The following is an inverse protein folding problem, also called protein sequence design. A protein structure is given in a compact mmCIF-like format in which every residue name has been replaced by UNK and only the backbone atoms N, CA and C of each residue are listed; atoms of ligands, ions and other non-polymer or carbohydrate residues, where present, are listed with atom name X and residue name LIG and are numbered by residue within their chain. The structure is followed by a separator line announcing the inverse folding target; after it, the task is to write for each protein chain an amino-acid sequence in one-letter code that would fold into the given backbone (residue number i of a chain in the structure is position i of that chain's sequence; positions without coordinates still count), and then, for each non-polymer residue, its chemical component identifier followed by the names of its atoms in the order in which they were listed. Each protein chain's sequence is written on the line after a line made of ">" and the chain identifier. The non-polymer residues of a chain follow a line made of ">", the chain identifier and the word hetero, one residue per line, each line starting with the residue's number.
data_IF_356486738500
#
_entry.id   IF_356486738500
#
_cell.length_a   1.000
_cell.length_b   1.000
_cell.length_c   1.000
_cell.angle_alpha   90.00
_cell.angle_beta   90.00
_cell.angle_gamma   90.00
#
_symmetry.space_group_name_H-M   'P 1'
#
loop_
_entity.id
_entity.type
_entity.pdbx_description
1 polymer ?
#
# COMPACT_ATOMS: atom_id res chain seq x y z
N UNK A 1 20.10 -21.46 3.40
CA UNK A 1 20.87 -20.57 3.56
C UNK A 1 20.37 -19.16 4.17
N UNK A 2 20.25 -18.80 5.14
CA UNK A 2 19.41 -17.40 5.89
C UNK A 2 20.04 -16.52 4.99
N UNK A 3 18.73 -16.11 4.07
CA UNK A 3 19.12 -15.11 3.45
C UNK A 3 19.39 -13.56 4.56
N UNK A 4 20.15 -12.98 3.69
CA UNK A 4 20.78 -11.89 4.60
C UNK A 4 19.08 -10.69 4.76
N UNK A 5 19.24 -10.65 6.15
CA UNK A 5 18.26 -9.26 6.26
C UNK A 5 18.78 -8.25 5.60
N UNK A 6 17.86 -7.36 5.04
CA UNK A 6 18.05 -5.90 4.65
C UNK A 6 18.61 -5.39 5.69
N UNK A 7 20.06 -4.35 5.05
CA UNK A 7 20.61 -3.50 6.05
C UNK A 7 19.47 -2.59 6.47
N UNK A 8 19.68 -2.30 8.50
CA UNK A 8 19.06 -1.62 8.67
C UNK A 8 19.27 0.11 8.07
N UNK A 9 18.50 0.79 8.16
CA UNK A 9 18.61 2.32 7.67
C UNK A 9 19.59 3.21 8.69
N UNK A 10 20.33 3.29 8.47
CA UNK A 10 21.14 4.65 9.21
C UNK A 10 20.58 5.88 9.75
N UNK A 11 19.64 6.40 9.01
CA UNK A 11 19.06 7.64 9.46
C UNK A 11 17.72 7.69 9.14
N UNK A 12 17.24 8.69 9.84
CA UNK A 12 15.68 9.03 9.89
C UNK A 12 15.67 10.30 10.08
N UNK A 13 14.68 11.03 8.85
CA UNK A 13 14.50 12.31 9.22
C UNK A 13 13.06 12.67 9.45
N UNK A 14 13.11 13.64 11.07
CA UNK A 14 12.13 13.97 11.53
C UNK A 14 11.81 15.41 11.27
N UNK A 15 10.99 15.96 11.01
CA UNK A 15 10.83 17.82 11.18
C UNK A 15 11.65 18.88 10.37
N UNK A 16 12.65 17.89 9.65
CA UNK A 16 13.51 19.07 8.63
C UNK A 16 15.30 18.70 9.24
N UNK A 17 14.85 17.09 10.31
CA UNK A 17 16.73 16.85 10.78
C UNK A 17 16.50 15.48 10.20
N UNK A 18 18.05 15.47 9.29
CA UNK A 18 18.53 14.13 9.34
C UNK A 18 18.96 13.48 10.77
N UNK A 19 18.68 12.61 11.37
CA UNK A 19 18.61 11.85 12.67
C UNK A 19 19.49 10.42 12.38
N UNK A 20 20.51 10.28 13.55
CA UNK A 20 20.83 8.53 13.30
C UNK A 20 19.65 7.60 13.43
N UNK A 21 19.36 6.47 13.22
CA UNK A 21 18.32 5.48 13.37
C UNK A 21 18.42 5.26 14.42
N UNK A 22 19.24 5.29 15.31
CA UNK A 22 19.16 4.33 16.60
C UNK A 22 18.90 5.52 18.05
N UNK A 23 19.00 6.67 17.40
CA UNK A 23 18.62 7.66 18.25
C UNK A 23 17.81 8.17 18.53
N UNK A 24 16.94 8.31 19.98
CA UNK A 24 15.57 9.12 20.43
C UNK A 24 14.85 10.04 19.39
N UNK A 25 13.58 10.04 18.56
CA UNK A 25 13.07 10.49 17.60
C UNK A 25 11.82 10.89 18.37
N UNK A 26 11.19 10.46 18.92
CA UNK A 26 9.55 10.57 19.19
C UNK A 26 9.45 11.01 20.58
N UNK A 27 8.38 11.98 20.95
CA UNK A 27 7.96 11.84 22.21
C UNK A 27 7.29 11.03 22.98
N UNK A 28 7.07 10.07 23.87
CA UNK A 28 6.45 9.27 24.10
C UNK A 28 4.43 9.76 24.28
N UNK A 29 4.35 11.12 24.44
CA UNK A 29 3.44 11.56 24.55
C UNK A 29 2.59 12.22 22.85
N UNK A 30 3.46 11.84 22.09
CA UNK A 30 3.42 11.69 20.72
C UNK A 30 2.20 10.90 20.53
N UNK A 31 0.96 11.67 20.00
CA UNK A 31 -0.18 11.10 19.56
C UNK A 31 -0.74 9.93 18.81
N UNK A 32 0.14 10.01 17.72
CA UNK A 32 0.95 8.42 16.65
C UNK A 32 1.50 6.98 17.50
N UNK A 33 1.81 7.62 18.27
CA UNK A 33 2.20 6.40 19.73
C UNK A 33 1.36 5.88 20.22
N UNK A 34 0.71 6.85 20.73
CA UNK A 34 -0.52 6.56 21.95
C UNK A 34 -1.46 6.42 21.46
N UNK A 35 -1.88 6.37 20.56
CA UNK A 35 -3.12 6.20 20.02
C UNK A 35 -3.59 5.85 18.36
N UNK A 36 -2.56 5.50 17.91
CA UNK A 36 -2.46 5.88 16.39
C UNK A 36 -3.33 7.00 15.56
N UNK A 37 -2.95 8.10 15.93
CA UNK A 37 -3.71 9.16 15.65
C UNK A 37 -2.26 10.14 14.39
N UNK A 38 -2.41 9.27 14.03
CA UNK A 38 -1.73 9.57 12.14
C UNK A 38 -2.12 9.05 11.49
N UNK A 39 -1.15 9.59 10.06
CA UNK A 39 -1.41 9.02 8.46
C UNK A 39 -0.19 8.92 7.69
N UNK A 40 -0.27 7.76 6.84
CA UNK A 40 1.32 8.06 6.27
C UNK A 40 0.81 7.19 5.13
N UNK A 41 1.91 7.23 4.12
CA UNK A 41 2.14 7.09 3.12
C UNK A 41 3.34 5.93 2.72
N UNK A 42 3.65 4.76 1.68
CA UNK A 42 4.39 4.43 1.37
C UNK A 42 4.85 4.41 -0.16
N UNK A 43 5.51 4.54 -0.43
CA UNK A 43 6.33 5.17 -1.60
C UNK A 43 7.06 4.53 -2.28
N UNK A 44 7.26 3.97 -3.29
CA UNK A 44 8.56 3.45 -4.01
C UNK A 44 9.64 4.60 -4.79
N UNK A 45 10.79 4.90 -5.04
CA UNK A 45 11.42 5.67 -5.04
C UNK A 45 12.66 4.08 -5.95
N UNK A 46 12.91 4.73 -6.95
CA UNK A 46 13.88 4.08 -8.13
C UNK A 46 15.16 5.47 -8.83
N UNK A 47 16.16 5.03 -8.06
CA UNK A 47 17.35 6.17 -8.97
C UNK A 47 16.66 7.08 -8.20
N UNK A 48 16.59 7.08 -7.24
CA UNK A 48 16.00 8.51 -6.43
C UNK A 48 14.95 9.22 -6.41
N UNK A 49 14.38 8.58 -7.47
CA UNK A 49 12.33 9.87 -8.28
C UNK A 49 11.46 8.37 -7.54
N UNK A 50 10.47 9.24 -6.99
CA UNK A 50 9.18 8.70 -5.99
C UNK A 50 8.49 8.63 -7.41
N UNK A 51 7.70 7.48 -7.24
CA UNK A 51 6.98 7.11 -8.51
C UNK A 51 5.60 7.86 -7.89
N UNK A 52 4.55 8.32 -8.29
CA UNK A 52 3.20 9.24 -8.04
C UNK A 52 3.19 9.77 -6.70
N UNK A 53 4.26 10.48 -6.67
CA UNK A 53 4.68 11.54 -5.24
C UNK A 53 3.79 12.23 -4.87
N UNK A 54 2.86 12.81 -6.54
CA UNK A 54 1.63 14.31 -6.75
C UNK A 54 0.39 13.42 -6.01
N UNK A 55 -0.14 11.88 -6.17
CA UNK A 55 -0.96 10.83 -5.83
C UNK A 55 -0.68 10.56 -4.48
N UNK A 56 0.37 10.00 -4.24
CA UNK A 56 0.50 10.41 -2.97
C UNK A 56 0.24 11.32 -1.78
N UNK A 57 1.08 12.95 -2.14
CA UNK A 57 0.70 13.75 -0.84
C UNK A 57 -1.02 13.64 -1.12
N UNK A 58 -1.84 14.15 -2.35
CA UNK A 58 -2.94 14.30 -2.48
C UNK A 58 -3.77 13.33 -1.25
N UNK A 59 -3.39 12.11 -1.73
CA UNK A 59 -3.86 10.76 -0.11
C UNK A 59 -3.56 11.07 0.85
N UNK A 60 -2.73 11.77 1.08
CA UNK A 60 -1.77 12.04 2.30
C UNK A 60 -2.50 13.24 2.98
N UNK A 61 -3.03 14.19 2.61
CA UNK A 61 -3.98 15.13 2.38
C UNK A 61 -5.07 15.18 2.64
N UNK A 62 -5.70 14.46 1.83
CA UNK A 62 -7.06 13.44 2.34
C UNK A 62 -7.49 12.85 3.45
N UNK A 63 -6.48 11.98 3.57
CA UNK A 63 -6.16 11.41 5.38
C UNK A 63 -6.35 11.96 6.58
N UNK A 64 -5.35 13.28 6.09
CA UNK A 64 -5.34 14.23 7.38
C UNK A 64 -6.59 14.99 7.59
N UNK A 65 -6.98 15.72 6.11
CA UNK A 65 -7.88 15.97 6.65
C UNK A 65 -9.04 15.61 7.19
N UNK A 66 -9.24 13.83 7.03
CA UNK A 66 -10.06 13.16 7.38
C UNK A 66 -10.38 12.96 8.78
N UNK A 67 -9.12 12.63 9.08
CA UNK A 67 -8.81 12.59 11.06
C UNK A 67 -8.61 14.19 11.51
N UNK A 68 -8.67 15.13 11.00
CA UNK A 68 -8.46 16.85 11.09
C UNK A 68 -7.17 16.94 11.65
N UNK A 69 -6.02 16.20 11.04
CA UNK A 69 -5.14 16.54 11.49
C UNK A 69 -4.25 18.18 10.53
N UNK A 70 -4.16 18.87 10.63
CA UNK A 70 -3.96 20.30 10.69
C UNK A 70 -2.23 19.98 9.69
N UNK A 71 -2.12 19.80 8.39
CA UNK A 71 -0.65 20.16 8.17
C UNK A 71 -0.20 21.16 7.78
N UNK A 72 1.08 21.40 7.78
CA UNK A 72 1.69 22.44 7.50
C UNK A 72 1.25 23.14 6.14
N UNK A 73 1.42 24.38 5.70
CA UNK A 73 1.13 24.39 4.34
C UNK A 73 1.83 24.55 3.44
N UNK A 74 3.87 23.84 3.72
CA UNK A 74 4.36 23.69 2.95
C UNK A 74 5.07 22.28 3.07
N UNK A 75 4.36 21.51 3.65
CA UNK A 75 4.19 19.78 4.01
C UNK A 75 4.71 19.16 2.76
N UNK A 76 3.70 19.51 1.65
CA UNK A 76 4.59 18.65 0.15
C UNK A 76 6.08 18.97 -0.49
N UNK A 77 6.07 20.34 0.03
CA UNK A 77 8.24 20.81 -0.14
C UNK A 77 8.87 20.18 0.93
N UNK A 78 8.76 20.14 2.53
CA UNK A 78 9.26 19.21 3.18
C UNK A 78 9.11 18.07 2.56
N UNK A 79 8.11 17.20 2.60
CA UNK A 79 8.27 15.63 2.47
C UNK A 79 9.29 15.72 0.74
N UNK A 80 9.22 16.36 -0.02
CA UNK A 80 9.73 16.23 -0.85
C UNK A 80 12.00 16.07 -0.80
N UNK A 81 11.96 17.23 0.15
CA UNK A 81 13.22 17.43 0.19
C UNK A 81 13.43 16.76 1.12
N UNK A 82 13.02 16.25 2.28
CA UNK A 82 13.40 14.96 3.16
C UNK A 82 13.32 13.94 2.49
N UNK A 83 12.51 13.00 1.63
CA UNK A 83 13.10 11.86 1.00
C UNK A 83 14.25 12.12 0.51
N UNK A 84 14.29 13.72 -0.54
CA UNK A 84 16.01 12.98 -0.96
C UNK A 84 17.17 13.42 -0.52
N UNK A 85 16.65 14.18 1.26
CA UNK A 85 18.05 14.17 1.86
C UNK A 85 18.29 12.89 2.01
N UNK A 86 17.08 11.95 2.80
CA UNK A 86 17.28 10.72 3.44
C UNK A 86 17.92 9.78 2.37
N UNK A 87 17.63 9.35 1.36
CA UNK A 87 17.31 8.49 0.15
C UNK A 87 19.28 8.89 -0.56
N UNK A 88 19.64 9.91 -0.27
CA UNK A 88 21.13 10.72 -0.03
C UNK A 88 22.00 9.86 0.45
N UNK A 89 21.40 10.12 2.39
CA UNK A 89 22.48 9.57 3.22
C UNK A 89 22.66 7.93 3.05
N UNK A 90 21.32 7.45 2.88
CA UNK A 90 21.11 5.88 2.89
C UNK A 90 22.03 5.34 1.31
N UNK A 91 22.41 6.09 0.48
CA UNK A 91 22.90 5.88 -0.40
C UNK A 91 22.03 5.22 -1.78
N UNK A 92 20.53 5.68 -1.27
CA UNK A 92 19.44 4.70 -2.02
C UNK A 92 19.49 5.64 -3.26
N UNK A 93 19.89 7.19 -3.37
CA UNK A 93 19.57 7.57 -4.95
C UNK A 93 20.22 7.36 -6.18
N UNK A 94 21.48 6.72 -6.04
CA UNK A 94 22.21 6.29 -7.25
C UNK A 94 21.00 5.55 -8.53
N UNK A 95 21.72 5.37 -9.49
CA UNK A 95 21.15 4.45 -10.23
C UNK A 95 20.17 3.23 -10.44
N UNK A 96 20.96 2.24 -9.60
CA UNK A 96 20.82 1.28 -9.01
C UNK A 96 20.07 1.50 -7.47
N UNK A 97 19.61 2.65 -6.89
CA UNK A 97 19.12 2.13 -6.05
C UNK A 97 17.27 2.41 -6.54
N UNK A 98 16.70 1.68 -5.05
CA UNK A 98 15.30 1.14 -5.12
C UNK A 98 14.74 0.79 -3.55
N UNK A 99 14.26 1.27 -3.51
CA UNK A 99 14.06 2.14 -2.22
C UNK A 99 12.10 1.91 -2.13
N UNK A 100 11.65 1.82 -0.48
CA UNK A 100 10.45 1.92 0.44
C UNK A 100 10.47 3.23 1.11
N UNK A 101 9.67 3.96 0.31
CA UNK A 101 10.00 5.20 1.38
C UNK A 101 8.85 5.33 2.46
N UNK A 102 8.77 5.79 3.70
CA UNK A 102 7.55 5.81 4.77
C UNK A 102 7.39 7.36 4.98
N UNK A 103 6.32 7.50 4.46
CA UNK A 103 6.23 8.75 5.19
C UNK A 103 4.86 9.39 6.67
N UNK A 104 5.13 9.53 7.46
CA UNK A 104 4.15 9.35 8.49
C UNK A 104 4.22 11.21 9.30
N UNK A 105 2.73 11.12 9.32
CA UNK A 105 2.38 12.48 10.41
C UNK A 105 1.73 11.99 11.12
N UNK A 106 2.29 12.23 12.51
CA UNK A 106 1.24 11.79 13.47
C UNK A 106 0.71 13.57 14.03
N UNK A 107 -0.64 13.30 14.57
CA UNK A 107 -1.19 14.69 15.16
C UNK A 107 0.12 15.41 15.76
N UNK A 108 1.15 14.62 16.31
CA UNK A 108 2.07 15.72 17.49
C UNK A 108 1.96 15.28 19.35
N UNK A 109 3.15 15.70 19.76
CA UNK A 109 2.98 15.27 20.92
C UNK A 109 2.28 16.24 21.92
N UNK A 110 1.05 15.93 23.36
CA UNK A 110 0.69 16.68 23.95
C UNK A 110 0.78 16.09 24.94
N UNK A 111 0.87 17.11 26.25
CA UNK A 111 0.84 16.11 27.61
C UNK A 111 -0.64 16.76 28.37
N UNK A 112 -1.95 16.70 27.28
CA UNK A 112 -3.01 16.48 28.11
C UNK A 112 -3.79 15.28 27.54
N UNK A 113 -4.95 14.48 28.64
CA UNK A 113 -5.19 13.25 28.06
C UNK A 113 -6.41 13.76 27.36
N UNK A 114 -6.69 12.35 26.96
CA UNK A 114 -8.37 12.49 25.74
C UNK A 114 -7.87 12.26 24.66
N UNK A 115 -9.07 11.83 23.73
CA UNK A 115 -9.32 11.34 22.51
C UNK A 115 -9.26 12.77 21.45
N UNK A 116 -9.73 13.73 21.97
CA UNK A 116 -9.46 14.97 21.61
C UNK A 116 -8.31 16.10 22.27
N UNK A 117 -7.44 16.44 21.40
CA UNK A 117 -6.64 17.70 21.90
C UNK A 117 -7.12 18.77 22.40
N UNK A 118 -6.92 18.93 23.78
CA UNK A 118 -6.47 20.21 24.23
C UNK A 118 -6.28 21.57 23.52
N UNK A 119 -5.07 20.99 23.58
CA UNK A 119 -3.84 21.99 23.18
C UNK A 119 -4.42 22.40 21.34
N UNK A 120 -4.59 24.18 21.31
CA UNK A 120 -4.69 24.62 19.97
C UNK A 120 -3.29 24.42 19.50
N UNK A 121 -2.25 24.50 20.50
CA UNK A 121 -1.03 24.98 19.65
C UNK A 121 0.01 23.30 19.34
N UNK A 122 -0.94 22.59 19.60
CA UNK A 122 -0.23 20.86 19.12
C UNK A 122 -0.10 21.24 17.68
N UNK A 123 1.36 20.58 17.53
CA UNK A 123 2.34 20.36 15.76
C UNK A 123 2.05 18.89 15.49
N UNK A 124 1.84 18.69 14.15
CA UNK A 124 2.02 17.59 13.61
C UNK A 124 3.57 17.32 13.56
N UNK A 125 3.71 16.49 13.96
CA UNK A 125 5.33 15.86 13.30
C UNK A 125 5.40 14.81 12.42
N UNK A 126 6.13 15.34 11.46
CA UNK A 126 6.53 14.26 10.03
C UNK A 126 7.85 13.61 10.25
N UNK A 127 7.50 12.59 9.83
CA UNK A 127 8.49 11.56 10.13
C UNK A 127 8.94 10.80 8.50
N UNK A 128 10.18 10.58 8.00
CA UNK A 128 10.17 10.31 6.64
C UNK A 128 11.33 8.78 6.94
N UNK A 129 11.30 7.90 6.50
CA UNK A 129 11.68 6.32 6.85
C UNK A 129 12.00 6.32 5.25
N UNK A 130 13.50 5.47 4.96
CA UNK A 130 13.67 4.42 4.27
C UNK A 130 14.35 3.16 4.09
N UNK A 131 14.07 2.32 3.06
CA UNK A 131 15.01 1.08 3.15
C UNK A 131 14.97 0.63 1.82
N UNK A 132 16.06 0.10 1.17
CA UNK A 132 16.69 -0.69 0.35
C UNK A 132 15.09 -1.90 -0.02
N UNK A 133 15.08 -1.93 -1.35
CA UNK A 133 13.43 -3.10 -1.62
C UNK A 133 14.81 -4.28 -1.97
N UNK A 134 14.27 -5.17 -1.36
CA UNK A 134 14.95 -6.62 -1.38
C UNK A 134 14.52 -7.07 -2.61
N UNK A 135 14.55 -7.65 -3.78
CA UNK A 135 13.44 -8.00 -4.36
C UNK A 135 13.09 -9.32 -4.14
N UNK A 136 12.37 -10.06 -4.25
CA UNK A 136 11.34 -11.04 -3.82
C UNK A 136 12.47 -13.13 -4.47
N UNK A 137 12.35 -13.50 -3.76
CA UNK A 137 13.23 -14.67 -4.17
C UNK A 137 12.75 -15.20 -5.20
N UNK A 138 13.43 -15.70 -5.79
CA UNK A 138 13.38 -16.41 -7.12
C UNK A 138 12.54 -17.85 -7.25
N UNK A 139 11.02 -17.40 -7.61
CA UNK A 139 10.12 -18.67 -7.18
C UNK A 139 8.89 -18.50 -6.50
N UNK A 140 9.04 -17.32 -5.34
CA UNK A 140 7.80 -16.16 -5.01
C UNK A 140 6.88 -15.94 -5.88
N UNK A 141 7.46 -15.67 -7.03
CA UNK A 141 6.59 -15.11 -8.20
C UNK A 141 6.05 -15.72 -9.02
N UNK A 142 6.69 -16.67 -9.49
CA UNK A 142 6.70 -17.85 -10.72
C UNK A 142 5.22 -18.69 -9.58
N UNK A 143 5.42 -19.37 -8.69
CA UNK A 143 4.41 -19.68 -7.58
C UNK A 143 3.34 -18.80 -6.98
N UNK A 144 3.00 -17.61 -7.24
CA UNK A 144 2.05 -16.94 -7.06
C UNK A 144 1.49 -16.94 -5.57
N UNK A 145 0.88 -16.04 -5.15
CA UNK A 145 0.51 -15.86 -3.36
C UNK A 145 -0.82 -17.31 -3.48
N UNK A 146 -0.87 -17.29 -2.20
CA UNK A 146 -1.81 -18.11 -1.18
C UNK A 146 -2.21 -17.23 -0.21
N UNK A 147 -3.67 -16.58 -0.21
CA UNK A 147 -4.64 -15.95 0.34
C UNK A 147 -5.62 -16.43 1.20
N UNK A 148 -5.68 -16.06 2.62
CA UNK A 148 -7.40 -16.77 3.21
C UNK A 148 -8.19 -15.68 3.18
N UNK A 149 -9.15 -15.82 3.62
CA UNK A 149 -9.95 -14.91 4.10
C UNK A 149 -9.79 -14.35 5.49
N UNK A 150 -10.03 -13.15 6.02
CA UNK A 150 -9.42 -12.82 7.41
C UNK A 150 -10.71 -12.94 7.92
N UNK A 151 -10.71 -13.21 9.58
CA UNK A 151 -11.84 -13.00 10.33
C UNK A 151 -12.20 -11.86 10.35
N UNK A 152 -11.49 -10.67 10.51
CA UNK A 152 -11.87 -9.09 10.34
C UNK A 152 -12.82 -8.54 9.01
N UNK A 153 -13.75 -8.36 9.29
CA UNK A 153 -14.69 -7.61 8.68
C UNK A 153 -14.67 -6.55 8.55
N UNK A 154 -14.17 -5.42 7.12
CA UNK A 154 -14.77 -4.21 6.75
C UNK A 154 -16.17 -3.70 6.75
N UNK A 155 -16.64 -2.54 7.25
CA UNK A 155 -17.86 -2.34 7.16
C UNK A 155 -17.45 -1.15 6.15
N UNK A 156 -18.79 -1.00 4.95
CA UNK A 156 -18.56 -0.23 4.11
C UNK A 156 -19.03 1.16 4.56
N UNK A 157 -19.40 1.23 5.80
CA UNK A 157 -20.13 3.18 6.24
C UNK A 157 -19.12 3.16 7.34
N UNK A 158 -17.75 2.66 7.71
CA UNK A 158 -16.65 2.84 8.28
C UNK A 158 -15.84 3.83 7.69
N UNK A 159 -16.02 5.36 8.23
CA UNK A 159 -15.58 6.50 7.46
C UNK A 159 -13.85 6.50 6.98
N UNK A 160 -13.40 5.72 8.17
CA UNK A 160 -12.06 5.63 8.06
C UNK A 160 -11.77 4.67 7.27
N UNK A 161 -12.19 3.82 6.54
CA UNK A 161 -12.01 2.33 5.38
C UNK A 161 -10.93 3.56 4.46
N UNK A 162 -11.47 4.44 3.64
CA UNK A 162 -10.50 5.23 2.81
C UNK A 162 -9.13 6.18 3.44
N UNK A 163 -9.50 5.97 4.53
CA UNK A 163 -8.12 7.12 5.12
C UNK A 163 -6.69 6.03 5.27
N UNK A 164 -5.99 6.54 5.20
CA UNK A 164 -4.61 5.62 5.46
C UNK A 164 -4.11 6.47 6.86
N UNK A 165 -4.32 5.31 7.86
CA UNK A 165 -4.42 6.02 9.07
C UNK A 165 -3.08 5.35 9.35
N UNK A 166 -2.47 5.39 10.70
CA UNK A 166 -1.78 4.57 11.38
C UNK A 166 -1.88 3.61 12.68
N UNK A 167 -3.31 3.54 12.72
CA UNK A 167 -3.85 2.80 13.63
C UNK A 167 -4.07 1.41 12.46
N UNK A 168 -3.09 0.14 12.70
CA UNK A 168 -2.83 -0.84 11.88
C UNK A 168 -3.12 -2.09 12.54
N UNK A 169 -3.50 -2.54 14.08
CA UNK A 169 -3.76 -3.42 14.54
C UNK A 169 -4.67 -4.18 13.64
N UNK A 170 -5.61 -4.31 13.27
CA UNK A 170 -6.55 -4.97 12.31
C UNK A 170 -5.49 -5.81 11.26
N UNK A 171 -4.73 -4.84 10.48
CA UNK A 171 -4.14 -5.26 9.33
C UNK A 171 -2.60 -6.30 9.77
N UNK A 172 -2.14 -5.84 10.94
CA UNK A 172 -1.52 -6.42 11.66
C UNK A 172 -1.77 -8.37 12.02
N UNK A 173 -2.95 -8.03 12.53
CA UNK A 173 -4.08 -9.24 13.25
C UNK A 173 -4.29 -10.42 11.87
N UNK A 174 -4.89 -9.73 10.98
CA UNK A 174 -5.35 -10.35 9.73
C UNK A 174 -3.91 -11.21 9.02
N UNK A 175 -2.33 -10.33 8.82
CA UNK A 175 -1.78 -11.05 8.14
C UNK A 175 -1.35 -11.94 9.17
N UNK A 176 -1.00 -11.74 10.89
CA UNK A 176 -0.78 -13.31 11.58
C UNK A 176 -1.91 -14.29 11.47
N UNK A 177 -3.16 -14.31 11.19
CA UNK A 177 -4.13 -15.45 10.55
C UNK A 177 -3.26 -15.85 9.34
N UNK A 178 -3.29 -15.11 8.53
CA UNK A 178 -2.41 -15.75 6.97
C UNK A 178 -1.12 -16.54 7.89
N UNK A 179 -0.02 -15.95 8.70
CA UNK A 179 0.81 -17.12 8.69
C UNK A 179 0.49 -18.05 9.46
N UNK A 180 -0.81 -18.14 10.86
CA UNK A 180 -0.69 -19.14 10.92
C UNK A 180 -1.61 -19.93 10.35
N UNK A 181 -2.48 -20.08 9.54
CA UNK A 181 -2.07 -21.05 8.73
C UNK A 181 -1.74 -21.27 7.04
N UNK A 182 -0.55 -21.02 7.26
CA UNK A 182 0.70 -21.13 6.10
C UNK A 182 0.20 -20.35 4.86
N UNK A 183 -0.60 -19.37 4.99
CA UNK A 183 -0.59 -18.41 3.58
C UNK A 183 0.50 -17.51 3.81
N UNK A 184 0.09 -16.61 2.56
CA UNK A 184 1.10 -15.28 2.27
C UNK A 184 0.63 -14.14 2.54
N UNK A 185 -0.73 -13.82 2.79
CA UNK A 185 -1.46 -12.94 3.15
C UNK A 185 -3.02 -12.94 2.86
N UNK A 186 -3.54 -12.09 3.87
CA UNK A 186 -5.26 -12.49 4.15
C UNK A 186 -5.87 -11.07 3.05
N UNK A 187 -7.18 -11.78 2.72
CA UNK A 187 -7.77 -11.04 2.08
C UNK A 187 -8.97 -10.42 3.02
N UNK A 188 -9.61 -9.35 3.42
CA UNK A 188 -10.79 -8.77 3.99
C UNK A 188 -11.89 -9.21 3.23
N UNK A 189 -12.84 -8.87 3.67
CA UNK A 189 -14.56 -9.22 3.40
C UNK A 189 -15.01 -8.27 4.06
N UNK A 190 -15.94 -7.10 3.36
CA UNK A 190 -17.51 -6.48 4.21
C UNK A 190 -18.47 -7.55 4.62
N UNK A 191 -18.65 -6.92 5.57
CA UNK A 191 -19.82 -7.25 6.48
C UNK A 191 -20.76 -8.18 5.83
N UNK A 192 -21.16 -7.54 4.43
CA UNK A 192 -22.23 -7.90 3.63
C UNK A 192 -21.79 -9.02 2.41
N UNK A 193 -20.36 -9.47 3.09
CA UNK A 193 -20.15 -10.84 2.09
C UNK A 193 -19.13 -10.47 0.78
N UNK A 194 -19.16 -9.14 0.53
CA UNK A 194 -17.90 -9.03 -0.85
C UNK A 194 -16.65 -9.02 -0.07
N UNK A 195 -15.77 -9.28 -1.44
CA UNK A 195 -14.27 -8.64 -1.32
C UNK A 195 -13.67 -7.13 -0.94
N UNK A 196 -13.11 -6.78 -0.04
CA UNK A 196 -12.28 -5.86 -0.03
C UNK A 196 -11.07 -4.94 -0.50
N UNK A 197 -9.84 -5.52 0.48
CA UNK A 197 -8.68 -5.85 0.18
C UNK A 197 -7.45 -6.52 0.84
N UNK A 198 -6.48 -6.62 0.29
CA UNK A 198 -5.28 -7.34 1.10
C UNK A 198 -4.73 -6.32 2.25
N UNK A 199 -3.82 -6.77 3.00
CA UNK A 199 -3.65 -6.60 4.77
C UNK A 199 -2.88 -5.12 3.57
N UNK A 200 -2.03 -4.92 2.83
CA UNK A 200 -1.46 -4.01 2.17
C UNK A 200 -1.75 -3.43 0.49
N UNK A 201 -2.43 -3.96 0.22
CA UNK A 201 -2.38 -3.99 -1.14
C UNK A 201 -4.24 -4.10 -1.89
N UNK A 202 -4.50 -4.15 -2.69
CA UNK A 202 -5.96 -3.99 -3.30
C UNK A 202 -5.92 -5.02 -4.45
N UNK A 203 -7.17 -5.48 -4.27
CA UNK A 203 -6.92 -7.16 -5.60
C UNK A 203 -7.68 -6.78 -6.42
N UNK A 204 -7.32 -7.08 -7.55
CA UNK A 204 -7.71 -7.44 -9.12
C UNK A 204 -7.96 -9.16 -9.30
N UNK A 205 -9.44 -9.02 -10.82
CA UNK A 205 -9.43 -10.40 -11.35
C UNK A 205 -9.38 -10.36 -12.55
N UNK A 206 -9.17 -11.10 -12.81
CA UNK A 206 -9.27 -10.90 -14.72
C UNK A 206 -10.02 -12.12 -14.74
N UNK A 207 -11.57 -11.89 -15.53
CA UNK A 207 -12.46 -12.63 -15.97
C UNK A 207 -13.73 -12.06 -17.21
N UNK A 208 -14.42 -13.20 -17.51
CA UNK A 208 -15.08 -12.43 -18.85
C UNK A 208 -16.61 -11.88 -17.71
N UNK A 209 -16.65 -10.89 -18.36
CA UNK A 209 -17.60 -10.29 -17.84
C UNK A 209 -19.43 -11.02 -18.05
N UNK A 210 -19.97 -10.49 -17.09
CA UNK A 210 -21.58 -11.64 -16.92
C UNK A 210 -22.24 -11.12 -17.87
N UNK A 211 -22.31 -10.14 -18.81
CA UNK A 211 -23.15 -9.59 -19.53
C UNK A 211 -22.98 -9.99 -20.77
N UNK A 212 -21.80 -10.11 -21.50
CA UNK A 212 -20.97 -10.70 -22.78
C UNK A 212 -19.59 -11.16 -22.59
N UNK A 213 -18.72 -11.61 -23.47
CA UNK A 213 -17.43 -12.32 -23.47
C UNK A 213 -16.70 -11.81 -23.55
N UNK A 214 -16.29 -10.01 -22.61
CA UNK A 214 -15.86 -9.37 -23.41
C UNK A 214 -14.47 -9.27 -21.19
N UNK A 215 -13.36 -9.85 -21.65
CA UNK A 215 -12.27 -9.90 -20.66
C UNK A 215 -12.64 -8.69 -19.48
N UNK A 216 -12.59 -8.61 -18.99
CA UNK A 216 -12.53 -7.37 -17.45
C UNK A 216 -11.50 -7.75 -16.60
N UNK A 217 -10.82 -6.43 -16.71
CA UNK A 217 -10.02 -6.10 -14.93
C UNK A 217 -11.28 -5.89 -13.92
N UNK A 218 -11.66 -6.30 -13.23
CA UNK A 218 -12.49 -6.35 -11.84
C UNK A 218 -11.94 -6.36 -10.81
N UNK A 219 -12.11 -5.10 -10.29
CA UNK A 219 -11.21 -4.63 -8.40
C UNK A 219 -12.81 -4.44 -7.67
N UNK A 220 -12.92 -4.18 -6.39
CA UNK A 220 -13.74 -4.03 -5.48
C UNK A 220 -13.87 -2.12 -5.84
N UNK A 221 -15.26 -1.84 -5.65
CA UNK A 221 -15.52 -0.17 -5.78
C UNK A 221 -15.07 0.04 -4.58
N UNK A 222 -15.11 1.40 -4.08
CA UNK A 222 -14.79 1.93 -2.72
C UNK A 222 -15.76 1.94 -1.91
N UNK A 223 -16.69 1.84 -2.48
CA UNK A 223 -17.62 1.46 -1.21
C UNK A 223 -17.72 0.27 -0.74
N UNK A 224 -16.38 -1.06 -1.28
CA UNK A 224 -16.43 -2.35 0.01
C UNK A 224 -15.56 -1.59 0.81
N UNK A 225 -15.36 -0.56 1.24
CA UNK A 225 -14.22 -0.63 2.39
C UNK A 225 -12.95 -0.44 2.47
N UNK A 226 -12.13 -0.16 1.10
CA UNK A 226 -10.54 -0.24 0.76
C UNK A 226 -10.02 1.00 0.38
N UNK A 227 -8.85 0.72 0.84
CA UNK A 227 -8.24 2.16 0.50
C UNK A 227 -7.99 2.33 -1.34
N UNK A 228 -8.31 4.10 -1.50
CA UNK A 228 -7.67 4.19 -3.03
C UNK A 228 -6.90 3.91 -3.79
N UNK A 229 -6.09 2.84 -3.77
CA UNK A 229 -4.57 3.11 -4.31
C UNK A 229 -4.27 3.31 -5.42
N UNK A 230 -2.97 4.42 -5.59
CA UNK A 230 -2.42 5.06 -6.41
C UNK A 230 -2.16 3.71 -7.50
N UNK A 231 -1.31 2.83 -7.31
CA UNK A 231 -1.63 1.43 -8.42
C UNK A 231 -2.59 0.90 -8.59
N UNK A 232 -3.63 0.83 -8.03
CA UNK A 232 -5.19 0.83 -8.57
C UNK A 232 -5.31 1.72 -9.23
N UNK A 233 -5.45 2.99 -9.57
CA UNK A 233 -6.10 3.89 -10.29
C UNK A 233 -5.09 3.79 -12.10
N UNK A 234 -3.60 3.44 -11.52
CA UNK A 234 -2.63 3.37 -12.97
C UNK A 234 -2.94 2.02 -13.48
N UNK A 235 -3.43 0.83 -12.83
CA UNK A 235 -4.21 -0.43 -12.90
C UNK A 235 -5.35 -0.20 -14.49
N UNK A 236 -7.01 0.41 -13.60
CA UNK A 236 -8.15 1.19 -14.64
C UNK A 236 -7.71 1.56 -15.49
N UNK A 237 -6.74 2.40 -15.57
CA UNK A 237 -6.04 3.47 -16.97
C UNK A 237 -5.48 2.32 -17.56
N UNK A 238 -4.81 1.65 -17.38
CA UNK A 238 -3.66 0.38 -17.80
C UNK A 238 -4.76 -0.72 -18.67
N UNK A 239 -5.80 -0.72 -17.46
CA UNK A 239 -7.05 -2.06 -18.22
C UNK A 239 -7.55 -1.52 -19.58
N UNK A 240 -7.36 -0.09 -19.72
CA UNK A 240 -8.20 -0.05 -21.15
C UNK A 240 -7.37 0.42 -22.10
N UNK A 241 -6.05 0.60 -22.05
CA UNK A 241 -5.04 0.46 -22.91
C UNK A 241 -4.71 -0.37 -23.80
N UNK A 242 -4.71 -2.17 -22.78
CA UNK A 242 -4.57 -3.23 -23.50
C UNK A 242 -5.73 -3.65 -23.96
N UNK A 243 -6.72 -3.66 -23.75
CA UNK A 243 -7.51 -3.96 -24.25
C UNK A 243 -8.57 -4.96 -23.29
N UNK A 244 -8.63 -4.96 -22.32
CA UNK A 244 -9.28 -5.39 -20.90
C UNK A 244 -10.24 -4.14 -20.76
N UNK A 245 -11.77 -4.52 -20.06
CA UNK A 245 -12.37 -3.70 -19.60
C UNK A 245 -12.11 -3.45 -18.36
N UNK A 246 -11.98 -2.33 -17.73
CA UNK A 246 -12.22 -1.99 -16.37
C UNK A 246 -13.05 -2.31 -15.88
N UNK A 247 -13.48 -2.56 -15.13
CA UNK A 247 -14.54 -2.78 -13.88
C UNK A 247 -14.18 -2.66 -11.85
N UNK A 248 -14.92 -1.80 -11.30
CA UNK A 248 -14.82 -1.59 -10.10
C UNK A 248 -16.46 -1.79 -9.53
N UNK A 249 -17.11 -2.81 -9.09
CA UNK A 249 -17.99 -3.63 -8.36
C UNK A 249 -17.84 -4.27 -7.30
N UNK A 250 -19.13 -4.27 -6.29
CA UNK A 250 -19.12 -5.21 -5.02
C UNK A 250 -18.83 -7.27 -5.82
N UNK A 251 -17.64 -7.40 -5.99
CA UNK A 251 -16.93 -8.81 -5.99
C UNK A 251 -17.29 -9.49 -4.91
N UNK A 252 -17.69 -10.95 -4.83
CA UNK A 252 -18.05 -11.92 -3.99
C UNK A 252 -16.69 -13.15 -4.29
N UNK A 253 -17.19 -13.70 -3.25
CA UNK A 253 -15.81 -14.97 -3.57
C UNK A 253 -16.36 -15.73 -4.36
N UNK A 254 -17.27 -15.88 -4.99
CA UNK A 254 -17.80 -16.72 -6.58
C UNK A 254 -17.04 -16.13 -7.70
N UNK A 255 -16.91 -14.43 -7.88
CA UNK A 255 -16.60 -14.13 -8.61
C UNK A 255 -14.76 -13.85 -8.83
N UNK A 256 -13.89 -14.49 -7.62
CA UNK A 256 -12.88 -14.59 -7.51
C UNK A 256 -12.44 -16.35 -7.58
N UNK A 257 -13.69 -17.30 -7.25
CA UNK A 257 -13.56 -18.31 -7.92
C UNK A 257 -13.43 -18.96 -9.13
N UNK A 258 -14.52 -18.32 -9.83
CA UNK A 258 -14.64 -18.05 -11.59
C UNK A 258 -14.00 -17.08 -11.98
N UNK A 259 -12.50 -16.47 -11.63
CA UNK A 259 -11.46 -15.78 -12.15
C UNK A 259 -10.58 -16.50 -12.65
N UNK A 260 -10.16 -15.96 -13.71
CA UNK A 260 -9.52 -17.08 -14.86
C UNK A 260 -7.80 -16.49 -14.12
N UNK A 261 -7.90 -15.54 -13.51
CA UNK A 261 -6.59 -14.95 -13.17
C UNK A 261 -6.82 -13.75 -11.61
N UNK A 262 -6.30 -13.79 -10.88
CA UNK A 262 -6.23 -12.92 -9.46
C UNK A 262 -4.96 -12.70 -9.45
N UNK A 263 -4.38 -10.89 -8.60
CA UNK A 263 -3.40 -10.54 -8.06
C UNK A 263 -3.84 -9.30 -7.29
N UNK A 264 -2.54 -9.08 -6.11
CA UNK A 264 -2.95 -7.95 -5.60
C UNK A 264 -1.36 -6.80 -5.89
N UNK A 265 -2.10 -5.37 -5.30
CA UNK A 265 -1.61 -4.64 -6.16
C UNK A 265 -1.21 -3.29 -4.96
N UNK A 266 0.21 -3.33 -4.85
CA UNK A 266 0.59 -2.08 -4.23
C UNK A 266 1.74 -1.14 -4.82
N UNK A 267 2.04 0.07 -4.06
CA UNK A 267 3.12 1.04 -4.87
C UNK A 267 4.53 0.18 -4.84
N UNK A 268 5.08 -0.45 -3.07
CA UNK A 268 6.48 -0.98 -2.97
C UNK A 268 6.33 -2.35 -3.88
N UNK A 269 5.42 -3.20 -3.48
CA UNK A 269 5.47 -4.44 -4.31
C UNK A 269 4.98 -4.99 -5.91
N UNK A 270 4.71 -3.47 -6.08
CA UNK A 270 4.11 -3.81 -7.23
C UNK A 270 2.62 -4.86 -7.46
N UNK A 271 2.69 -5.64 -8.86
CA UNK A 271 2.00 -6.88 -8.92
C UNK A 271 2.37 -7.88 -8.25
N UNK A 272 1.25 -8.26 -7.45
CA UNK A 272 1.92 -10.09 -7.15
C UNK A 272 0.25 -10.73 -7.16
N UNK A 273 1.35 -11.55 -8.19
CA UNK A 273 -0.14 -12.91 -8.58
C UNK A 273 -0.55 -13.25 -7.43
N UNK A 274 -2.11 -13.88 -7.47
CA UNK A 274 -2.70 -14.74 -6.45
C UNK A 274 -3.25 -15.66 -7.30
N UNK A 275 -2.63 -17.14 -6.76
CA UNK A 275 -2.38 -18.11 -7.63
C UNK A 275 -3.64 -19.35 -6.51
N UNK A 276 -4.20 -19.17 -5.60
CA UNK A 276 -4.61 -19.88 -4.54
C UNK A 276 -5.35 -18.97 -3.39
N UNK A 277 -6.81 -18.85 -3.44
CA UNK A 277 -7.51 -18.43 -2.33
C UNK A 277 -7.84 -19.76 -1.29
N UNK A 278 -7.72 -19.61 0.21
CA UNK A 278 -8.46 -20.94 0.75
C UNK A 278 -7.76 -22.50 0.30
N UNK A 279 -8.23 -23.13 0.29
CA UNK A 279 -8.01 -24.23 -0.24
C UNK A 279 -8.37 -24.77 -1.91
N UNK A 280 -8.76 -23.38 -2.69
CA UNK A 280 -9.06 -23.81 -3.79
C UNK A 280 -8.30 -22.71 -5.04
N UNK A 281 -7.40 -23.60 -6.15
CA UNK A 281 -6.66 -22.81 -7.10
C UNK A 281 -7.51 -21.39 -7.37
N UNK A 282 -6.81 -20.39 -7.94
CA UNK A 282 -7.70 -19.41 -8.94
C UNK A 282 -7.11 -19.46 -10.46
N UNK A 283 -7.89 -19.95 -11.31
CA UNK A 283 -8.20 -20.05 -12.11
C UNK A 283 -7.08 -21.63 -12.51
N UNK A 284 -5.90 -21.50 -13.08
CA UNK A 284 -5.15 -22.78 -13.24
C UNK A 284 -4.14 -23.02 -12.18
N UNK A 285 -4.33 -22.05 -11.30
CA UNK A 285 -3.50 -21.85 -10.06
C UNK A 285 -1.66 -21.81 -10.47
N UNK A 286 -1.85 -20.85 -11.07
CA UNK A 286 -0.22 -20.53 -11.79
C UNK A 286 -0.85 -18.97 -12.14
N UNK A 287 0.26 -18.13 -12.03
CA UNK A 287 0.20 -16.22 -12.58
C UNK A 287 -0.28 -16.44 -14.51
N UNK A 288 -1.15 -15.99 -14.25
CA UNK A 288 -1.43 -15.88 -15.82
C UNK A 288 -1.00 -14.49 -16.45
N UNK A 289 -1.47 -14.72 -18.11
CA UNK A 289 -0.58 -14.01 -18.62
C UNK A 289 -0.85 -12.20 -18.86
N UNK A 290 -1.95 -12.08 -18.48
CA UNK A 290 -2.24 -10.24 -17.90
C UNK A 290 -2.11 -9.72 -16.55
N UNK A 291 -1.87 -10.95 -15.25
CA UNK A 291 -1.00 -10.90 -14.19
C UNK A 291 0.51 -10.13 -14.47
N UNK A 292 0.92 -11.11 -15.49
CA UNK A 292 2.68 -10.90 -15.74
C UNK A 292 3.07 -9.69 -16.42
N UNK A 293 1.68 -9.43 -17.40
CA UNK A 293 1.90 -8.05 -18.32
C UNK A 293 2.06 -7.33 -17.69
N UNK A 294 0.41 -6.44 -16.40
CA UNK A 294 0.90 -5.67 -15.34
C UNK A 294 1.79 -5.23 -14.75
N UNK A 295 2.35 -6.60 -14.72
CA UNK A 295 3.70 -6.34 -14.00
C UNK A 295 4.78 -5.77 -14.76
N UNK A 296 5.17 -6.51 -15.43
CA UNK A 296 6.12 -6.49 -16.66
C UNK A 296 5.89 -4.51 -17.07
N UNK A 297 4.52 -3.89 -17.46
CA UNK A 297 4.06 -2.37 -17.66
C UNK A 297 4.85 -1.42 -16.64
N UNK A 298 3.82 -2.14 -15.28
CA UNK A 298 4.17 -1.26 -14.15
C UNK A 298 5.57 -1.59 -13.70
N UNK A 299 6.52 -2.12 -13.98
CA UNK A 299 8.11 -1.88 -13.51
C UNK A 299 8.53 -1.00 -14.83
N UNK A 300 8.31 -1.62 -16.21
CA UNK A 300 8.60 -0.13 -17.16
C UNK A 300 8.53 1.48 -16.55
N UNK A 301 7.06 1.05 -16.11
CA UNK A 301 6.68 2.62 -15.58
C UNK A 301 7.34 3.58 -14.59
N UNK A 302 7.64 2.83 -13.81
CA UNK A 302 8.81 2.65 -12.80
C UNK A 302 10.21 3.40 -13.04
N UNK A 303 10.71 2.42 -13.67
CA UNK A 303 11.84 2.73 -14.57
C UNK A 303 11.96 3.60 -15.20
N UNK A 304 11.54 4.27 -15.43
CA UNK A 304 10.75 5.40 -16.54
C UNK A 304 11.21 5.49 -17.94
N UNK A 305 10.97 3.93 -18.12
CA UNK A 305 10.42 3.02 -19.38
C UNK A 305 9.63 3.72 -20.91
N UNK A 306 8.51 3.74 -20.24
CA UNK A 306 7.36 4.06 -21.07
C UNK A 306 7.48 5.15 -21.80
N UNK A 307 8.32 6.08 -22.04
CA UNK A 307 8.42 7.31 -23.14
C UNK A 307 8.62 7.10 -24.39
N UNK A 308 8.12 6.31 -24.95
CA UNK A 308 8.27 5.82 -26.62
C UNK A 308 6.88 4.85 -26.88
N UNK A 309 5.66 5.58 -27.14
CA UNK A 309 4.87 4.42 -28.38
C UNK A 309 3.51 5.85 -28.53
#
# INVERSE_FOLDING_TARGET
>A
MTEAAPAAPGHVWVDGRLLPADAPHLSAFDRGFQLGDGVFETLRARAGRVTELTEHLARLHQSADGLGIPLAADVDARVADGIETLLAAEGLAGSDGDATVRVTVSRGATRTRGLLPADPAIHATLVIQAWPIVPAPAGHLDAGLHLIASAVRRDPQDPLAMLKTTSRAEYVYARLEARRAGADDALFMTIDGHLSEGTTANIFLVREAPSDDVLELATPSLDCAILPGTTRSWLLAWAARVGLRPHEGRLSRADLAAASEAFLSSSVAGILPVTRFEAQPVGDGRPGRWTLRARADRESMIRGEDGGS
#
